data_IF_697088829855
#
_entry.id   IF_697088829855
#
_cell.length_a   1.000
_cell.length_b   1.000
_cell.length_c   1.000
_cell.angle_alpha   90.00
_cell.angle_beta   90.00
_cell.angle_gamma   90.00
#
_symmetry.space_group_name_H-M   'P 1'
#
loop_
_entity.id
_entity.type
_entity.pdbx_description
1 polymer ?
#
# COMPACT_ATOMS: atom_id res chain seq x y z
N UNK A 1 -41.01 28.06 35.44
CA UNK A 1 -39.96 26.95 35.77
C UNK A 1 -40.08 26.50 34.44
N UNK A 2 -39.14 26.90 33.42
CA UNK A 2 -38.82 26.34 31.88
C UNK A 2 -39.82 25.33 31.26
N UNK A 3 -39.78 26.09 30.00
CA UNK A 3 -39.14 26.11 28.90
C UNK A 3 -38.30 24.43 28.56
N UNK A 4 -38.90 24.47 27.38
CA UNK A 4 -38.28 23.44 26.19
C UNK A 4 -39.76 23.20 25.05
N UNK A 5 -39.54 24.00 24.15
CA UNK A 5 -38.73 24.44 22.89
C UNK A 5 -38.71 22.86 22.26
N UNK A 6 -39.54 22.85 21.41
CA UNK A 6 -39.56 22.14 19.84
C UNK A 6 -38.86 22.70 18.69
N UNK A 7 -37.36 22.10 19.26
CA UNK A 7 -36.44 22.31 18.80
C UNK A 7 -36.11 21.13 17.76
N UNK A 8 -37.29 20.56 16.40
CA UNK A 8 -36.90 19.36 15.68
C UNK A 8 -35.07 19.74 14.52
N UNK A 9 -33.71 19.47 14.97
CA UNK A 9 -33.01 19.79 14.77
C UNK A 9 -32.61 18.75 13.43
N UNK A 10 -33.59 18.45 12.36
CA UNK A 10 -33.69 18.05 11.72
C UNK A 10 -33.01 19.21 9.99
N UNK A 11 -31.42 19.27 10.56
CA UNK A 11 -30.75 19.87 9.76
C UNK A 11 -29.33 19.46 10.38
N UNK A 12 -29.43 18.33 10.08
CA UNK A 12 -27.85 17.27 9.73
C UNK A 12 -27.70 16.83 8.00
N UNK A 13 -26.65 17.96 6.97
CA UNK A 13 -26.55 17.57 6.21
C UNK A 13 -26.16 16.28 5.69
N UNK A 14 -27.35 15.06 5.82
CA UNK A 14 -26.44 13.68 4.99
C UNK A 14 -25.80 14.01 3.97
N UNK A 15 -24.29 13.72 4.09
CA UNK A 15 -23.62 13.49 2.81
C UNK A 15 -23.98 12.58 2.25
N UNK A 16 -24.88 12.72 0.92
CA UNK A 16 -25.50 11.69 0.59
C UNK A 16 -24.58 10.84 -0.19
N UNK A 17 -23.95 9.68 0.03
CA UNK A 17 -23.14 8.61 -0.58
C UNK A 17 -23.71 8.11 -1.63
N UNK A 18 -23.16 9.11 -2.80
CA UNK A 18 -23.52 8.87 -4.26
C UNK A 18 -23.40 7.18 -4.77
N UNK A 19 -24.74 7.04 -5.37
CA UNK A 19 -24.80 5.52 -5.59
C UNK A 19 -23.32 5.34 -6.58
N UNK A 20 -23.71 3.71 -6.15
CA UNK A 20 -22.78 3.26 -7.34
C UNK A 20 -22.75 3.45 -9.23
N UNK A 21 -23.70 3.62 -9.48
CA UNK A 21 -23.82 4.58 -10.75
C UNK A 21 -23.16 5.49 -11.36
N UNK A 22 -23.80 6.54 -10.33
CA UNK A 22 -23.02 7.63 -9.81
C UNK A 22 -21.90 7.96 -9.92
N UNK A 23 -21.07 6.83 -9.47
CA UNK A 23 -19.42 7.16 -9.03
C UNK A 23 -19.22 6.69 -10.85
N UNK A 24 -19.64 5.26 -11.50
CA UNK A 24 -19.44 5.21 -12.54
C UNK A 24 -19.27 5.92 -13.72
N UNK A 25 -20.49 6.51 -13.50
CA UNK A 25 -21.00 7.32 -14.50
C UNK A 25 -19.74 8.94 -14.11
N UNK A 26 -19.17 9.05 -13.09
CA UNK A 26 -18.17 9.75 -12.93
C UNK A 26 -16.59 8.89 -13.35
N UNK A 27 -16.71 7.94 -13.31
CA UNK A 27 -15.26 7.97 -13.44
C UNK A 27 -15.17 7.44 -14.80
N UNK A 28 -16.37 6.66 -15.66
CA UNK A 28 -16.13 7.25 -16.96
C UNK A 28 -15.85 8.24 -17.78
N UNK A 29 -16.10 9.69 -17.06
CA UNK A 29 -16.58 10.98 -17.44
C UNK A 29 -14.99 11.72 -17.45
N UNK A 30 -13.51 10.39 -16.32
CA UNK A 30 -12.87 11.66 -16.28
C UNK A 30 -11.46 11.57 -17.15
N UNK A 31 -11.21 12.69 -17.31
CA UNK A 31 -10.07 13.07 -18.42
C UNK A 31 -8.72 11.99 -18.10
N UNK A 32 -8.33 11.15 -19.39
CA UNK A 32 -7.05 10.85 -19.60
C UNK A 32 -5.83 11.38 -19.25
N UNK A 33 -6.36 13.01 -19.70
CA UNK A 33 -4.98 13.62 -20.19
C UNK A 33 -5.15 14.68 -18.53
N UNK A 34 -6.27 14.89 -17.57
CA UNK A 34 -6.17 15.42 -16.28
C UNK A 34 -5.42 14.73 -15.54
N UNK A 35 -5.82 13.13 -15.63
CA UNK A 35 -5.49 12.30 -14.67
C UNK A 35 -3.62 12.28 -15.33
N UNK A 36 -3.25 12.25 -16.27
CA UNK A 36 -1.97 12.26 -16.52
C UNK A 36 -0.92 13.08 -16.08
N UNK A 37 -1.79 14.76 -16.03
CA UNK A 37 -1.02 15.99 -15.83
C UNK A 37 -1.34 15.61 -14.39
N UNK A 38 -2.18 15.05 -13.39
CA UNK A 38 -1.64 14.73 -12.11
C UNK A 38 -0.48 13.79 -11.65
N UNK A 39 -0.52 12.67 -12.21
CA UNK A 39 0.77 11.35 -12.42
C UNK A 39 1.69 12.47 -12.18
N UNK A 40 2.28 12.93 -13.69
CA UNK A 40 3.22 13.76 -14.22
C UNK A 40 3.61 14.33 -12.81
N UNK A 41 3.01 15.47 -12.54
CA UNK A 41 2.88 16.14 -10.86
C UNK A 41 3.81 15.62 -9.73
N UNK A 42 2.93 14.13 -9.57
CA UNK A 42 3.27 13.60 -8.61
C UNK A 42 4.99 13.01 -8.83
N UNK A 43 5.32 12.72 -10.05
CA UNK A 43 6.30 11.83 -10.21
C UNK A 43 6.15 10.15 -9.99
N UNK A 44 6.56 9.39 -11.19
CA UNK A 44 6.65 8.06 -10.48
C UNK A 44 7.53 7.08 -11.88
N UNK A 45 8.51 5.98 -11.23
CA UNK A 45 8.74 5.19 -12.53
C UNK A 45 8.93 3.73 -11.26
N UNK A 46 8.29 3.33 -11.75
CA UNK A 46 8.44 1.56 -11.46
C UNK A 46 9.43 1.16 -11.47
N UNK A 47 10.53 0.73 -10.16
CA UNK A 47 11.89 0.08 -10.66
C UNK A 47 11.83 -1.25 -10.79
N UNK A 48 11.19 -2.15 -10.71
CA UNK A 48 10.38 -3.50 -10.32
C UNK A 48 10.97 -4.22 -9.79
N UNK A 49 11.22 -3.62 -7.62
CA UNK A 49 11.77 -3.71 -6.80
C UNK A 49 10.73 -4.96 -6.23
N UNK A 50 9.78 -5.57 -6.77
CA UNK A 50 8.86 -5.98 -5.79
C UNK A 50 8.07 -5.76 -4.25
N UNK A 51 8.81 -5.20 -4.00
CA UNK A 51 7.78 -4.92 -2.61
C UNK A 51 6.84 -4.07 -2.81
N UNK A 52 6.16 -4.00 -3.56
CA UNK A 52 4.47 -3.65 -3.10
C UNK A 52 4.20 -5.49 -3.41
N UNK A 53 4.50 -6.76 -3.59
CA UNK A 53 4.03 -7.93 -3.53
C UNK A 53 4.29 -8.75 -2.14
N UNK A 54 5.47 -7.57 -1.06
CA UNK A 54 5.69 -8.28 -0.06
C UNK A 54 4.66 -7.75 1.10
N UNK A 55 4.46 -8.71 2.10
CA UNK A 55 3.74 -8.32 3.12
C UNK A 55 4.01 -7.47 3.79
N UNK A 56 3.37 -6.87 4.64
CA UNK A 56 3.75 -5.54 5.49
C UNK A 56 4.10 -6.22 6.57
N UNK A 57 5.16 -5.65 7.47
CA UNK A 57 5.51 -5.91 8.57
C UNK A 57 5.33 -4.92 9.69
N UNK A 58 4.34 -5.06 11.06
CA UNK A 58 4.14 -3.98 11.73
C UNK A 58 5.60 -3.95 12.29
N UNK A 59 6.78 -3.10 12.45
CA UNK A 59 7.92 -3.01 12.89
C UNK A 59 9.16 -2.14 11.82
N UNK A 60 9.17 -2.11 10.40
CA UNK A 60 10.20 -2.39 9.48
C UNK A 60 10.33 -0.16 9.81
N UNK A 61 9.63 0.21 10.61
CA UNK A 61 10.06 1.63 10.24
C UNK A 61 11.08 1.82 11.47
N UNK A 62 11.19 0.89 12.17
CA UNK A 62 12.03 1.31 13.38
C UNK A 62 14.07 0.97 12.90
N UNK A 63 14.25 -0.03 11.60
CA UNK A 63 15.30 -0.20 11.33
C UNK A 63 16.07 -0.04 10.11
N UNK A 64 15.52 1.37 9.69
CA UNK A 64 16.77 2.07 8.18
C UNK A 64 17.16 3.63 9.02
N UNK A 65 17.39 3.69 10.14
CA UNK A 65 18.26 4.62 10.73
C UNK A 65 19.70 4.17 11.48
N UNK A 66 20.44 3.25 11.18
CA UNK A 66 21.99 3.15 11.60
C UNK A 66 22.74 2.62 10.81
N UNK A 67 22.97 3.16 9.66
CA UNK A 67 24.44 3.76 8.97
C UNK A 67 24.89 4.90 8.95
N UNK A 68 25.26 5.18 10.45
CA UNK A 68 26.14 6.95 10.22
C UNK A 68 27.32 6.49 9.98
N UNK A 69 27.37 6.96 8.60
CA UNK A 69 28.55 7.55 8.26
C UNK A 69 29.85 8.80 9.17
N UNK A 70 30.51 8.12 9.76
CA UNK A 70 31.61 8.99 10.81
C UNK A 70 32.85 8.95 9.67
N UNK A 71 32.97 10.09 9.41
CA UNK A 71 34.21 10.45 8.85
C UNK A 71 36.04 10.69 10.09
N UNK A 72 36.54 9.54 10.41
CA UNK A 72 37.81 9.04 11.09
C UNK A 72 38.34 9.85 10.94
N UNK A 73 39.01 11.29 11.37
CA UNK A 73 39.45 12.09 11.09
C UNK A 73 40.62 11.98 12.46
N UNK A 74 41.69 11.48 12.49
CA UNK A 74 42.84 10.35 12.75
C UNK A 74 44.07 11.14 12.58
N UNK A 75 44.76 12.77 13.04
CA UNK A 75 46.02 12.80 12.31
C UNK A 75 47.17 12.38 13.62
N UNK A 76 47.91 11.81 13.84
CA UNK A 76 49.73 11.97 12.96
C UNK A 76 50.49 10.76 14.08
N UNK A 77 51.72 10.72 13.48
CA UNK A 77 53.00 10.71 13.66
C UNK A 77 53.77 10.13 11.97
N UNK A 78 54.45 11.19 11.68
CA UNK A 78 55.77 11.25 11.24
C UNK A 78 55.95 10.06 10.04
N UNK A 79 56.70 11.22 9.18
CA UNK A 79 57.92 11.14 8.35
C UNK A 79 57.97 11.83 6.48
N UNK A 80 58.22 13.24 6.53
CA UNK A 80 59.67 13.45 6.55
C UNK A 80 59.44 13.13 4.41
N UNK A 81 59.70 14.18 3.88
CA UNK A 81 60.94 14.85 2.99
C UNK A 81 60.10 15.53 1.68
N UNK A 82 60.81 16.81 2.14
CA UNK A 82 61.25 17.57 0.89
C UNK A 82 60.21 18.36 0.30
N UNK A 83 60.72 19.33 0.01
CA UNK A 83 60.53 20.70 -0.94
C UNK A 83 59.56 21.63 -1.28
N UNK A 84 59.89 23.25 -1.00
CA UNK A 84 60.06 23.62 -1.78
C UNK A 84 58.66 24.55 -2.55
N UNK A 85 58.43 25.81 -2.53
CA UNK A 85 59.23 27.37 -2.55
C UNK A 85 57.86 28.36 -1.90
N UNK A 86 58.08 29.16 -1.41
CA UNK A 86 57.21 31.02 -1.84
C UNK A 86 55.87 31.07 -2.28
N UNK A 87 55.58 31.98 -1.67
CA UNK A 87 56.48 33.23 -1.33
C UNK A 87 54.91 34.00 -0.68
N UNK A 88 54.73 34.71 0.23
CA UNK A 88 53.93 36.17 0.40
C UNK A 88 53.10 36.73 0.53
N UNK A 89 51.80 37.14 1.94
CA UNK A 89 51.97 38.57 2.32
C UNK A 89 50.39 38.90 2.58
N UNK A 90 49.68 39.26 2.84
CA UNK A 90 49.45 40.27 3.87
C UNK A 90 48.49 40.89 5.01
N UNK A 91 48.98 40.94 6.25
CA UNK A 91 48.27 41.74 7.55
C UNK A 91 47.50 42.27 7.44
N UNK A 92 46.42 42.90 7.65
CA UNK A 92 45.62 43.86 8.40
C UNK A 92 44.53 43.60 9.67
N UNK A 93 45.53 44.60 10.56
CA UNK A 93 44.57 45.06 11.70
C UNK A 93 43.10 45.43 11.56
N UNK A 94 42.47 45.33 12.40
CA UNK A 94 42.35 46.21 13.54
C UNK A 94 40.81 45.82 14.52
N UNK A 95 41.50 46.09 15.22
CA UNK A 95 40.94 45.67 17.15
C UNK A 95 40.08 47.06 16.71
N UNK A 96 38.78 46.72 17.89
CA UNK A 96 37.93 47.93 19.05
C UNK A 96 36.49 46.94 19.11
N UNK A 97 35.69 47.17 20.41
CA UNK A 97 36.38 47.17 21.90
C UNK A 97 34.70 47.25 22.46
N UNK A 98 34.70 46.72 23.67
CA UNK A 98 33.50 46.41 25.02
C UNK A 98 32.22 47.28 24.94
N UNK A 99 31.31 46.40 25.49
CA UNK A 99 30.25 46.70 25.78
C UNK A 99 29.45 45.79 26.40
N UNK A 100 29.34 45.42 27.65
CA UNK A 100 29.63 44.62 29.36
C UNK A 100 28.15 45.16 29.37
N UNK A 101 27.31 44.35 29.94
CA UNK A 101 26.09 44.94 31.64
C UNK A 101 25.41 43.56 31.85
N UNK A 102 25.82 43.29 33.02
CA UNK A 102 25.04 42.41 33.90
C UNK A 102 23.91 42.52 34.23
N UNK A 103 22.52 41.61 34.52
CA UNK A 103 22.37 41.21 35.83
C UNK A 103 21.47 39.89 36.05
N UNK A 104 22.23 39.30 36.87
CA UNK A 104 21.48 38.27 37.53
C UNK A 104 20.18 38.76 38.24
N UNK A 105 18.90 37.49 38.42
CA UNK A 105 18.65 37.10 39.75
C UNK A 105 17.66 36.26 39.63
N UNK A 106 17.52 34.81 40.43
CA UNK A 106 17.01 34.03 40.67
C UNK A 106 15.97 34.26 41.96
N UNK A 107 14.76 33.77 42.10
CA UNK A 107 14.15 33.09 43.27
C UNK A 107 13.45 32.19 42.69
N UNK A 108 13.69 31.05 43.68
CA UNK A 108 12.79 30.40 43.99
C UNK A 108 12.00 29.91 45.33
N UNK A 109 10.75 29.07 44.99
CA UNK A 109 9.82 28.88 46.14
C UNK A 109 9.11 27.35 45.71
N UNK A 110 9.35 26.11 45.75
CA UNK A 110 8.82 24.99 47.01
C UNK A 110 7.14 25.64 47.26
N UNK A 111 6.31 24.59 46.92
CA UNK A 111 5.90 23.22 47.60
C UNK A 111 4.60 23.43 46.53
N UNK A 112 4.37 21.55 46.45
CA UNK A 112 3.46 20.48 47.05
C UNK A 112 2.97 19.25 46.60
N UNK A 113 3.52 18.69 46.89
CA UNK A 113 2.91 17.16 46.38
C UNK A 113 1.73 16.71 46.56
N UNK A 114 0.61 16.30 45.92
CA UNK A 114 -0.55 15.50 46.41
C UNK A 114 -0.34 14.62 45.58
N UNK A 115 -0.54 13.15 46.12
CA UNK A 115 0.00 12.04 46.02
C UNK A 115 -1.88 11.69 45.43
N UNK A 116 -2.27 11.06 44.38
CA UNK A 116 -3.58 10.36 43.51
C UNK A 116 -2.78 9.26 43.60
N UNK A 117 -3.22 8.32 44.11
CA UNK A 117 -3.62 6.53 44.17
C UNK A 117 -4.74 6.32 43.25
N UNK A 118 -4.40 6.09 42.27
CA UNK A 118 -5.56 5.69 41.14
C UNK A 118 -5.30 4.87 39.99
N UNK A 119 -5.57 3.50 40.30
CA UNK A 119 -5.86 2.30 39.92
C UNK A 119 -5.21 2.29 38.40
N UNK A 120 -3.58 1.73 38.32
CA UNK A 120 -3.39 1.27 37.16
C UNK A 120 -4.30 -0.15 36.63
N UNK A 121 -5.13 -0.11 35.93
CA UNK A 121 -5.60 -1.24 35.12
C UNK A 121 -4.59 -1.60 34.40
N UNK A 122 -4.32 -2.80 34.94
CA UNK A 122 -3.49 -4.40 34.05
C UNK A 122 -3.74 -4.19 33.11
N UNK A 123 -4.07 -3.45 31.47
CA UNK A 123 -3.99 -4.27 30.10
C UNK A 123 -2.74 -5.17 30.43
N UNK A 124 -3.42 -6.69 30.32
CA UNK A 124 -2.72 -7.56 29.91
C UNK A 124 -2.44 -7.36 28.62
N UNK A 125 -0.91 -7.20 28.75
CA UNK A 125 0.06 -7.09 27.42
C UNK A 125 0.60 -8.62 27.06
N UNK A 126 -0.83 -8.85 26.57
CA UNK A 126 -0.52 -10.21 25.73
C UNK A 126 -0.09 -9.91 24.65
N UNK A 127 1.21 -10.26 24.42
CA UNK A 127 2.32 -10.23 23.33
C UNK A 127 1.58 -10.43 21.92
N UNK A 128 1.13 -9.69 21.19
CA UNK A 128 1.02 -9.51 20.23
C UNK A 128 2.17 -9.47 19.53
N UNK A 129 2.14 -10.72 18.80
CA UNK A 129 3.25 -11.05 17.65
C UNK A 129 3.11 -10.11 17.02
N UNK A 130 3.70 -9.39 16.57
CA UNK A 130 3.82 -8.29 15.24
C UNK A 130 3.55 -9.19 14.36
N UNK A 131 1.93 -8.82 14.03
CA UNK A 131 1.25 -9.49 12.72
C UNK A 131 1.61 -9.09 11.86
N UNK A 132 2.24 -9.77 10.82
CA UNK A 132 2.53 -9.63 10.04
C UNK A 132 1.43 -9.56 9.07
N UNK A 133 0.52 -8.77 8.12
CA UNK A 133 -0.52 -8.50 7.71
C UNK A 133 0.11 -8.87 6.06
N UNK A 134 -0.86 -10.47 6.01
CA UNK A 134 -0.58 -11.08 4.12
C UNK A 134 -0.81 -9.77 3.67
N UNK A 135 0.25 -10.06 2.64
CA UNK A 135 -0.37 -9.18 1.14
C UNK A 135 -1.37 -8.76 0.56
N UNK A 136 -2.29 -7.79 0.26
CA UNK A 136 -3.97 -8.56 -0.30
C UNK A 136 -3.90 -7.55 -1.09
N UNK A 137 -4.36 -7.46 -2.66
CA UNK A 137 -4.39 -7.24 -3.84
C UNK A 137 -5.61 -7.76 -4.34
N UNK A 138 -6.94 -7.15 -4.41
CA UNK A 138 -8.19 -7.34 -4.87
C UNK A 138 -7.99 -7.99 -7.11
N UNK A 139 -8.30 -8.80 -6.99
CA UNK A 139 -8.42 -9.37 -8.45
C UNK A 139 -9.86 -10.22 -8.68
N UNK A 140 -10.13 -10.08 -10.21
CA UNK A 140 -11.79 -10.12 -10.63
C UNK A 140 -11.04 -11.74 -11.38
N UNK A 141 -12.22 -12.23 -11.58
CA UNK A 141 -12.11 -13.36 -12.40
C UNK A 141 -11.92 -13.66 -13.66
N UNK A 142 -12.07 -12.52 -14.51
CA UNK A 142 -11.15 -12.25 -15.61
C UNK A 142 -9.67 -12.67 -15.37
N UNK A 143 -8.94 -11.15 -14.45
CA UNK A 143 -7.56 -11.73 -14.35
C UNK A 143 -7.08 -12.16 -13.72
N UNK A 144 -8.30 -13.25 -13.10
CA UNK A 144 -7.52 -14.55 -12.34
C UNK A 144 -6.90 -15.47 -13.42
N UNK A 145 -8.02 -15.53 -14.57
CA UNK A 145 -8.23 -16.30 -15.80
C UNK A 145 -6.72 -16.03 -16.66
N UNK A 146 -6.82 -14.55 -16.90
CA UNK A 146 -5.58 -13.92 -17.33
C UNK A 146 -4.18 -14.67 -16.82
N UNK A 147 -3.93 -14.45 -15.82
CA UNK A 147 -3.23 -14.82 -15.20
C UNK A 147 -2.67 -16.53 -14.77
N UNK A 148 -3.68 -16.95 -14.90
CA UNK A 148 -3.63 -18.55 -15.03
C UNK A 148 -2.93 -18.96 -16.34
N UNK A 149 -3.29 -18.36 -17.48
CA UNK A 149 -2.69 -18.49 -18.75
C UNK A 149 -1.24 -17.92 -19.08
N UNK A 150 -0.90 -17.23 -18.44
CA UNK A 150 0.34 -16.21 -18.33
C UNK A 150 1.06 -17.17 -17.63
N UNK A 151 0.85 -18.16 -16.62
CA UNK A 151 1.64 -18.98 -15.93
C UNK A 151 2.08 -20.53 -16.93
N UNK A 152 0.87 -20.67 -17.22
CA UNK A 152 0.70 -22.04 -17.93
C UNK A 152 1.70 -21.58 -19.22
N UNK A 153 1.78 -20.22 -19.88
CA UNK A 153 2.69 -19.92 -20.92
C UNK A 153 4.31 -20.13 -20.63
N UNK A 154 4.67 -19.68 -19.47
CA UNK A 154 6.01 -19.86 -18.60
C UNK A 154 6.43 -21.02 -18.84
N UNK A 155 5.50 -21.99 -18.01
CA UNK A 155 5.73 -23.16 -18.08
C UNK A 155 6.23 -24.27 -18.79
N UNK A 156 6.42 -23.70 -20.31
CA UNK A 156 6.33 -24.47 -21.38
C UNK A 156 7.77 -24.08 -21.83
N UNK A 157 9.04 -24.82 -20.98
CA UNK A 157 10.85 -24.96 -21.03
C UNK A 157 10.47 -26.27 -21.68
N UNK A 158 11.07 -26.64 -22.81
CA UNK A 158 10.99 -27.52 -23.31
C UNK A 158 12.30 -28.38 -22.73
N UNK A 159 12.54 -28.49 -21.76
CA UNK A 159 13.44 -29.41 -21.40
C UNK A 159 13.18 -30.09 -19.71
N UNK A 160 11.88 -30.16 -19.74
CA UNK A 160 12.03 -31.43 -18.47
C UNK A 160 11.39 -32.59 -19.25
N UNK A 161 12.53 -33.38 -19.33
CA UNK A 161 12.95 -34.62 -20.00
C UNK A 161 12.64 -35.20 -18.52
N UNK A 162 10.99 -35.64 -17.86
CA UNK A 162 10.25 -36.52 -17.34
C UNK A 162 9.15 -36.64 -17.65
N UNK A 163 8.90 -38.70 -18.21
CA UNK A 163 7.84 -39.05 -18.33
C UNK A 163 6.44 -39.01 -17.36
N UNK A 164 5.92 -37.74 -17.10
CA UNK A 164 4.85 -37.38 -16.53
C UNK A 164 3.63 -36.89 -17.22
N UNK A 165 2.92 -37.36 -16.88
CA UNK A 165 1.14 -37.05 -17.46
C UNK A 165 1.18 -35.48 -17.35
N UNK A 166 1.13 -34.83 -18.49
CA UNK A 166 0.84 -33.46 -18.78
C UNK A 166 1.06 -32.30 -18.11
N UNK A 167 1.60 -31.58 -18.55
CA UNK A 167 1.36 -30.20 -17.49
C UNK A 167 0.13 -29.69 -17.43
N UNK A 168 -0.23 -29.71 -15.45
CA UNK A 168 -1.44 -29.23 -15.20
C UNK A 168 -1.63 -27.67 -15.19
N UNK A 169 -2.71 -27.59 -16.12
CA UNK A 169 -2.77 -26.22 -15.83
C UNK A 169 -2.89 -25.47 -14.56
N UNK A 170 -2.12 -23.80 -14.63
CA UNK A 170 -2.30 -23.67 -13.04
C UNK A 170 -3.64 -23.24 -12.42
N UNK A 171 -4.30 -23.88 -11.18
CA UNK A 171 -5.39 -24.15 -10.74
C UNK A 171 -5.39 -22.63 -10.23
N UNK A 172 -7.13 -22.08 -9.90
CA UNK A 172 -7.27 -20.95 -9.53
C UNK A 172 -6.84 -20.59 -7.85
N UNK A 173 -6.80 -21.84 -7.01
CA UNK A 173 -5.84 -21.99 -5.94
C UNK A 173 -4.52 -21.69 -5.81
N UNK A 174 -3.39 -21.57 -6.94
CA UNK A 174 -2.36 -21.35 -7.16
C UNK A 174 -2.07 -19.76 -7.53
N UNK A 175 -3.37 -18.93 -8.06
CA UNK A 175 -3.84 -17.73 -8.39
C UNK A 175 -4.35 -16.41 -7.53
N UNK A 176 -5.03 -17.16 -6.80
CA UNK A 176 -6.27 -16.25 -5.69
C UNK A 176 -6.69 -17.29 -5.10
N UNK A 177 -7.05 -16.50 -3.44
CA UNK A 177 -7.67 -16.79 -2.36
C UNK A 177 -8.99 -15.80 -1.95
N UNK A 178 -9.54 -16.67 -1.41
CA UNK A 178 -10.53 -15.81 -1.23
C UNK A 178 -9.90 -14.90 0.16
N UNK A 179 -11.05 -13.38 -0.19
CA UNK A 179 -10.71 -12.01 1.27
C UNK A 179 -10.70 -12.58 2.25
N UNK A 180 -10.06 -12.14 3.10
CA UNK A 180 -9.88 -12.72 4.26
C UNK A 180 -11.31 -12.14 4.98
N UNK A 181 -12.10 -11.43 4.57
CA UNK A 181 -12.97 -10.58 5.44
C UNK A 181 -13.95 -11.57 5.54
N UNK A 182 -14.97 -11.51 6.21
CA UNK A 182 -16.19 -12.20 6.52
C UNK A 182 -15.86 -13.61 6.68
N UNK A 183 -14.51 -14.74 7.39
CA UNK A 183 -14.08 -15.99 7.52
C UNK A 183 -13.99 -15.69 8.91
N UNK A 184 -14.53 -17.11 9.28
CA UNK A 184 -13.85 -17.58 10.64
C UNK A 184 -12.61 -18.70 10.75
N UNK A 185 -11.71 -18.17 11.25
CA UNK A 185 -10.22 -18.90 10.90
C UNK A 185 -10.41 -19.56 12.00
N UNK A 186 -11.15 -20.24 13.06
CA UNK A 186 -10.96 -21.36 13.23
C UNK A 186 -12.18 -22.88 12.84
N UNK A 187 -13.12 -22.04 11.69
CA UNK A 187 -13.85 -23.06 11.49
C UNK A 187 -14.13 -23.38 10.17
N UNK A 188 -13.19 -22.83 9.29
CA UNK A 188 -13.12 -22.89 7.81
C UNK A 188 -14.31 -22.42 7.16
N UNK A 189 -15.29 -21.94 7.36
CA UNK A 189 -16.64 -21.47 7.04
C UNK A 189 -16.59 -19.96 7.16
N UNK A 190 -17.57 -19.90 6.29
CA UNK A 190 -17.82 -18.47 5.92
C UNK A 190 -18.58 -17.77 4.73
N UNK A 191 -18.95 -16.32 4.73
CA UNK A 191 -19.08 -16.00 3.58
C UNK A 191 -18.19 -15.09 3.02
N UNK A 192 -17.26 -14.84 2.08
CA UNK A 192 -16.72 -13.59 1.63
C UNK A 192 -17.05 -12.99 0.22
N UNK A 193 -16.80 -11.47 0.23
CA UNK A 193 -16.61 -10.85 -1.03
C UNK A 193 -15.19 -11.03 -2.03
N UNK A 194 -15.49 -11.13 -3.17
CA UNK A 194 -14.38 -10.78 -4.45
C UNK A 194 -13.30 -11.71 -3.78
N UNK A 195 -12.03 -11.72 -4.53
CA UNK A 195 -11.20 -12.55 -4.77
C UNK A 195 -9.70 -11.79 -4.51
N UNK A 196 -8.63 -12.22 -3.45
CA UNK A 196 -7.32 -11.58 -3.47
C UNK A 196 -5.95 -12.45 -4.26
N UNK A 197 -5.30 -11.50 -4.19
CA UNK A 197 -3.67 -12.67 -5.58
C UNK A 197 -3.79 -13.44 -4.24
N UNK A 198 -3.22 -14.68 -4.28
CA UNK A 198 -2.50 -15.85 -3.56
C UNK A 198 -1.68 -15.62 -2.61
N UNK A 199 -1.31 -15.76 -1.91
CA UNK A 199 0.14 -15.58 -0.82
C UNK A 199 0.85 -16.27 -0.49
N UNK A 200 2.53 -16.78 -0.80
CA UNK A 200 3.36 -18.10 -0.30
C UNK A 200 3.04 -17.82 1.70
N UNK A 201 3.57 -18.98 1.95
CA UNK A 201 3.98 -19.13 3.50
C UNK A 201 4.48 -18.13 3.96
N UNK A 202 5.14 -17.17 3.29
CA UNK A 202 5.64 -15.66 4.24
C UNK A 202 4.63 -15.08 4.13
N UNK A 203 3.25 -14.95 3.49
CA UNK A 203 2.31 -14.08 3.57
C UNK A 203 2.67 -12.81 2.18
N UNK A 204 3.75 -12.95 1.19
CA UNK A 204 3.57 -12.59 0.37
C UNK A 204 3.01 -12.80 -1.06
N UNK A 205 2.84 -12.24 -2.68
CA UNK A 205 2.00 -12.03 -3.42
C UNK A 205 2.90 -13.90 -3.76
N UNK A 206 2.32 -14.66 -4.67
CA UNK A 206 2.80 -16.04 -5.19
C UNK A 206 3.30 -16.19 -6.34
N UNK A 207 3.14 -14.45 -6.91
CA UNK A 207 3.97 -14.42 -7.78
C UNK A 207 5.22 -13.36 -7.54
N UNK A 208 5.83 -13.31 -6.88
CA UNK A 208 6.42 -12.35 -6.18
C UNK A 208 7.94 -13.28 -5.77
N UNK A 209 8.97 -13.22 -6.56
CA UNK A 209 10.51 -14.21 -6.52
C UNK A 209 11.69 -12.91 -6.23
N UNK A 210 12.08 -13.58 -5.07
CA UNK A 210 13.84 -13.17 -4.64
C UNK A 210 14.66 -13.84 -5.31
N UNK A 211 15.94 -13.14 -6.04
CA UNK A 211 17.00 -14.12 -6.47
C UNK A 211 18.44 -13.11 -6.07
N UNK A 212 19.21 -13.47 -4.97
CA UNK A 212 20.22 -12.55 -4.64
C UNK A 212 19.96 -11.60 -3.28
N UNK A 213 18.95 -11.44 -3.05
CA UNK A 213 18.52 -10.27 -2.36
C UNK A 213 17.89 -9.09 -2.70
N UNK A 214 17.22 -9.64 -3.93
CA UNK A 214 16.11 -8.50 -5.26
C UNK A 214 15.09 -9.63 -5.80
N UNK A 215 14.31 -8.63 -4.72
CA UNK A 215 13.09 -8.50 -5.36
C UNK A 215 12.47 -8.75 -6.99
N UNK A 216 11.44 -9.13 -6.96
CA UNK A 216 10.56 -9.10 -8.68
C UNK A 216 9.55 -10.07 -8.31
N UNK A 217 8.44 -9.32 -9.66
CA UNK A 217 7.07 -9.65 -9.71
C UNK A 217 7.37 -10.22 -10.81
N UNK A 218 6.75 -11.84 -11.04
CA UNK A 218 7.34 -12.59 -11.93
C UNK A 218 5.80 -12.35 -13.17
N UNK A 219 4.68 -11.71 -12.62
CA UNK A 219 3.73 -12.01 -13.43
C UNK A 219 3.58 -10.07 -13.96
N UNK A 220 5.20 -9.48 -13.97
CA UNK A 220 4.92 -7.94 -14.42
C UNK A 220 4.18 -7.81 -15.14
N UNK A 221 4.80 -8.10 -16.07
CA UNK A 221 3.69 -7.89 -17.76
C UNK A 221 2.40 -8.18 -18.09
N UNK A 222 1.66 -9.09 -17.14
CA UNK A 222 0.21 -9.35 -17.12
C UNK A 222 -0.30 -9.34 -15.72
N UNK A 223 0.28 -8.06 -14.72
CA UNK A 223 -0.33 -7.91 -13.34
C UNK A 223 -1.82 -7.22 -13.69
N UNK A 224 -2.57 -7.62 -13.43
CA UNK A 224 -4.32 -7.54 -12.28
C UNK A 224 -3.95 -5.71 -12.28
N UNK A 225 -4.88 -5.12 -13.01
CA UNK A 225 -5.41 -3.95 -12.88
C UNK A 225 -4.78 -3.20 -11.50
N UNK A 226 -4.99 -3.23 -10.41
CA UNK A 226 -4.94 -3.24 -8.90
C UNK A 226 -3.10 -3.06 -9.35
N UNK A 227 -2.46 -4.00 -9.16
CA UNK A 227 -0.71 -3.88 -9.30
C UNK A 227 -0.29 -3.32 -10.37
N UNK A 228 -0.95 -3.20 -12.23
CA UNK A 228 -0.53 -2.63 -12.95
C UNK A 228 -0.62 -0.61 -12.60
N UNK A 229 -1.41 -0.24 -11.57
CA UNK A 229 -1.95 1.25 -11.19
C UNK A 229 -1.11 1.66 -10.27
N UNK A 230 -0.98 0.94 -9.15
CA UNK A 230 0.34 1.09 -7.99
C UNK A 230 1.32 1.76 -8.30
N UNK A 231 1.53 2.40 -7.73
CA UNK A 231 0.57 3.36 -6.52
C UNK A 231 -0.07 4.33 -6.48
N UNK A 232 -1.11 4.50 -7.68
CA UNK A 232 -2.45 5.24 -7.76
C UNK A 232 -3.26 4.84 -7.45
N UNK A 233 -4.54 5.83 -6.95
CA UNK A 233 -5.52 5.52 -6.88
C UNK A 233 -6.44 6.35 -7.28
N UNK A 234 -7.96 6.67 -7.88
CA UNK A 234 -8.54 8.21 -7.81
C UNK A 234 -9.58 7.95 -6.34
N UNK A 235 -9.56 9.20 -5.65
CA UNK A 235 -10.65 9.19 -4.89
C UNK A 235 -11.83 9.45 -5.36
N UNK A 236 -12.77 8.91 -5.66
CA UNK A 236 -14.04 8.75 -5.95
C UNK A 236 -15.18 7.99 -4.90
N UNK A 237 -15.83 9.03 -4.25
CA UNK A 237 -16.36 9.22 -3.17
C UNK A 237 -17.19 7.90 -2.42
N UNK A 238 -17.24 6.93 -2.77
CA UNK A 238 -17.75 5.84 -2.13
C UNK A 238 -17.35 4.69 -2.61
N UNK A 239 -16.02 4.51 -3.05
CA UNK A 239 -15.19 2.77 -3.18
C UNK A 239 -14.04 3.21 -2.06
N UNK A 240 -14.12 1.81 -1.23
CA UNK A 240 -12.80 1.89 -0.26
C UNK A 240 -11.67 2.19 -0.80
N UNK A 241 -11.18 2.95 -0.97
CA UNK A 241 -9.80 3.50 -0.56
C UNK A 241 -8.73 2.28 -0.26
N UNK A 242 -7.90 2.28 -1.10
CA UNK A 242 -6.80 1.12 -1.22
C UNK A 242 -6.32 1.70 0.01
N UNK A 243 -5.89 0.39 0.77
CA UNK A 243 -5.04 0.53 2.29
C UNK A 243 -4.19 1.42 2.14
N UNK A 244 -4.05 1.92 3.52
CA UNK A 244 -2.80 3.42 3.45
C UNK A 244 -3.30 4.66 3.50
N UNK A 245 -2.91 6.06 3.96
CA UNK A 245 -2.85 7.43 4.19
C UNK A 245 -2.24 7.28 2.75
N UNK A 246 -3.22 8.10 1.85
CA UNK A 246 -2.30 8.91 0.57
C UNK A 246 -1.15 9.10 0.97
N UNK A 247 0.10 9.19 0.58
CA UNK A 247 1.82 10.20 0.74
C UNK A 247 1.54 11.54 -0.38
N UNK A 248 1.07 11.16 -0.82
CA UNK A 248 1.07 12.35 -2.12
C UNK A 248 -0.66 12.54 -2.92
N UNK A 249 -1.05 13.93 -3.32
CA UNK A 249 -1.80 13.91 -4.15
C UNK A 249 -2.08 15.13 -5.44
N UNK A 250 -2.58 14.71 -5.86
CA UNK A 250 -2.92 15.71 -6.71
C UNK A 250 -4.50 15.69 -7.81
N UNK A 251 -5.07 16.37 -7.76
CA UNK A 251 -7.02 16.61 -8.25
C UNK A 251 -6.73 15.25 -7.72
N UNK A 252 -7.42 14.26 -8.22
CA UNK A 252 -8.44 13.35 -8.05
C UNK A 252 -7.65 12.11 -7.67
N UNK A 253 -6.01 12.11 -8.20
CA UNK A 253 -5.01 10.97 -8.15
C UNK A 253 -4.16 10.96 -6.37
N UNK A 254 -4.48 9.99 -6.00
CA UNK A 254 -3.79 9.97 -4.81
C UNK A 254 -2.50 8.45 -4.86
N UNK A 255 -1.47 8.93 -4.36
CA UNK A 255 -0.49 8.39 -3.94
C UNK A 255 -0.28 7.48 -2.85
N UNK A 256 0.12 6.41 -3.20
CA UNK A 256 0.52 5.99 -1.99
C UNK A 256 2.22 5.41 -1.67
N UNK A 257 2.21 4.77 -0.44
CA UNK A 257 4.19 4.34 -0.30
C UNK A 257 4.64 3.47 -1.31
N UNK A 258 5.35 3.81 -1.98
CA UNK A 258 6.54 3.43 -2.88
C UNK A 258 7.64 4.04 -3.42
N UNK A 259 8.66 3.17 -3.44
CA UNK A 259 10.12 3.71 -3.75
C UNK A 259 10.18 4.53 -5.02
N UNK A 260 9.31 4.41 -5.85
CA UNK A 260 9.27 5.25 -7.35
C UNK A 260 8.33 6.32 -7.35
N UNK A 261 7.95 6.93 -6.31
CA UNK A 261 7.52 8.26 -6.53
C UNK A 261 8.43 9.29 -6.36
N UNK A 262 8.12 10.33 -7.19
CA UNK A 262 9.22 11.36 -6.93
C UNK A 262 10.00 11.28 -8.72
N UNK A 263 9.83 10.43 -8.97
CA UNK A 263 11.16 9.75 -10.07
C UNK A 263 10.00 10.84 -10.85
N UNK A 264 11.09 10.87 -12.59
CA UNK A 264 10.86 11.93 -13.82
C UNK A 264 10.09 10.67 -14.35
N UNK A 265 8.91 10.98 -14.58
CA UNK A 265 7.79 9.92 -15.88
C UNK A 265 7.17 10.93 -17.01
N UNK A 266 7.85 9.97 -18.33
CA UNK A 266 7.56 11.14 -19.71
C UNK A 266 6.16 10.84 -19.83
N UNK A 267 5.37 12.41 -20.55
CA UNK A 267 3.95 12.36 -20.80
C UNK A 267 3.48 10.93 -21.59
N UNK A 268 4.26 10.59 -22.05
CA UNK A 268 3.44 8.96 -22.92
C UNK A 268 3.07 7.78 -22.30
N UNK A 269 4.33 7.81 -20.69
CA UNK A 269 4.20 6.73 -19.85
C UNK A 269 2.92 7.26 -19.15
N UNK A 270 2.70 8.61 -18.66
CA UNK A 270 2.05 9.19 -17.70
C UNK A 270 0.45 9.14 -18.18
N UNK A 271 0.55 9.25 -19.62
CA UNK A 271 -0.68 8.95 -20.32
C UNK A 271 -1.54 7.66 -20.32
N UNK A 272 -0.60 6.70 -20.32
CA UNK A 272 -0.69 5.06 -20.38
C UNK A 272 -1.26 4.19 -18.77
N UNK A 273 -0.51 5.14 -17.73
CA UNK A 273 -1.08 5.23 -16.51
C UNK A 273 -2.06 5.37 -16.33
N UNK A 274 -2.33 6.70 -16.68
CA UNK A 274 -3.85 7.39 -16.30
C UNK A 274 -4.86 6.88 -16.95
N UNK A 275 -4.75 6.27 -18.36
CA UNK A 275 -5.46 5.20 -18.94
C UNK A 275 -5.98 4.03 -17.92
N UNK A 276 -4.83 3.36 -17.61
CA UNK A 276 -5.03 2.07 -17.24
C UNK A 276 -5.63 2.41 -15.73
N UNK A 277 -5.12 3.23 -15.55
CA UNK A 277 -6.32 3.91 -13.75
C UNK A 277 -7.11 4.31 -13.87
N UNK A 278 -7.90 4.91 -15.01
CA UNK A 278 -9.11 4.99 -15.56
C UNK A 278 -9.59 3.59 -15.43
N UNK A 279 -9.60 2.95 -16.28
CA UNK A 279 -9.46 1.33 -16.47
C UNK A 279 -10.02 0.54 -15.38
N UNK A 280 -9.02 0.86 -14.47
CA UNK A 280 -9.17 0.17 -13.24
C UNK A 280 -10.61 0.77 -12.64
N UNK A 281 -10.90 2.10 -12.40
CA UNK A 281 -11.81 3.00 -11.68
C UNK A 281 -12.87 2.23 -11.98
N UNK A 282 -13.06 2.25 -13.50
CA UNK A 282 -14.21 1.76 -14.23
C UNK A 282 -14.67 0.24 -13.84
N UNK A 283 -13.48 -0.68 -13.94
CA UNK A 283 -13.57 -1.62 -13.50
C UNK A 283 -14.28 -2.68 -12.14
N UNK A 284 -13.38 -1.45 -11.45
CA UNK A 284 -13.20 -1.97 -9.69
C UNK A 284 -15.38 -1.70 -9.68
N UNK A 285 -15.76 -0.38 -10.27
CA UNK A 285 -17.31 -0.13 -10.42
C UNK A 285 -18.38 -1.03 -10.65
N UNK A 286 -17.60 -1.34 -11.82
CA UNK A 286 -18.43 -2.58 -12.96
C UNK A 286 -19.02 -3.79 -11.71
N UNK A 287 -17.59 -4.25 -11.79
CA UNK A 287 -17.85 -5.79 -10.23
C UNK A 287 -18.53 -5.34 -9.10
N UNK A 288 -18.13 -4.26 -8.35
CA UNK A 288 -19.23 -3.62 -7.41
C UNK A 288 -20.85 -3.99 -7.86
N UNK A 289 -20.87 -3.31 -8.27
CA UNK A 289 -22.60 -3.18 -9.23
C UNK A 289 -22.80 -4.43 -9.37
N UNK A 290 -21.85 -5.35 -10.46
CA UNK A 290 -22.66 -6.67 -10.91
C UNK A 290 -22.45 -7.61 -9.60
N UNK A 291 -21.64 -7.39 -8.92
CA UNK A 291 -21.92 -8.33 -7.05
C UNK A 291 -23.14 -8.33 -6.81
N UNK A 292 -23.46 -6.20 -6.52
CA UNK A 292 -24.47 -6.29 -5.23
C UNK A 292 -25.90 -6.51 -6.54
N UNK A 293 -25.90 -6.79 -7.73
CA UNK A 293 -26.76 -7.01 -8.58
C UNK A 293 -27.49 -8.88 -8.58
N UNK A 294 -26.16 -9.33 -8.72
CA UNK A 294 -25.57 -10.83 -8.64
C UNK A 294 -25.98 -11.48 -7.43
N UNK A 295 -26.06 -10.45 -6.29
CA UNK A 295 -25.77 -11.17 -4.75
C UNK A 295 -27.19 -12.02 -4.21
N UNK A 296 -26.90 -13.42 -4.10
CA UNK A 296 -27.72 -13.73 -3.25
C UNK A 296 -27.65 -14.61 -2.29
N UNK A 297 -27.84 -14.55 -0.89
CA UNK A 297 -27.67 -15.32 0.41
C UNK A 297 -27.39 -16.68 -0.24
N UNK A 298 -26.50 -17.56 -0.17
CA UNK A 298 -26.40 -18.71 0.05
C UNK A 298 -26.61 -19.19 1.59
N UNK A 299 -27.78 -20.05 1.40
CA UNK A 299 -28.21 -20.92 2.90
C UNK A 299 -27.27 -21.44 3.33
N UNK A 300 -27.04 -22.57 4.52
CA UNK A 300 -26.25 -23.37 5.20
C UNK A 300 -25.42 -23.93 4.05
N UNK A 301 -24.23 -23.48 4.10
CA UNK A 301 -23.23 -23.91 3.05
C UNK A 301 -22.06 -24.93 3.93
N UNK A 302 -21.73 -25.96 3.45
CA UNK A 302 -20.42 -26.35 4.17
C UNK A 302 -19.26 -25.92 3.73
N UNK A 303 -18.75 -25.30 4.36
CA UNK A 303 -17.45 -24.12 3.62
C UNK A 303 -17.35 -22.92 3.68
N UNK A 304 -16.30 -22.56 3.33
CA UNK A 304 -16.38 -21.14 2.58
C UNK A 304 -16.85 -20.62 1.01
N UNK A 305 -17.66 -19.68 1.33
CA UNK A 305 -18.15 -19.21 0.00
C UNK A 305 -18.11 -18.00 -0.18
N UNK A 306 -17.64 -17.30 -1.54
CA UNK A 306 -17.04 -16.37 -2.37
C UNK A 306 -17.99 -16.35 -3.17
N UNK A 307 -18.33 -14.36 -2.76
CA UNK A 307 -19.22 -13.81 -4.02
C UNK A 307 -18.50 -12.88 -4.61
N UNK A 308 -18.67 -13.01 -5.89
CA UNK A 308 -17.92 -11.80 -7.13
C UNK A 308 -19.02 -11.75 -7.90
N UNK A 309 -18.44 -10.95 -8.96
CA UNK A 309 -19.41 -10.33 -10.25
C UNK A 309 -20.28 -11.78 -11.23
N UNK A 310 -19.77 -12.68 -11.09
CA UNK A 310 -20.27 -13.85 -11.62
C UNK A 310 -21.01 -15.04 -10.76
N UNK A 311 -21.33 -15.08 -9.49
CA UNK A 311 -22.10 -14.90 -8.63
C UNK A 311 -21.14 -16.04 -7.50
N UNK A 312 -21.90 -16.78 -6.45
CA UNK A 312 -21.11 -17.47 -6.02
C UNK A 312 -20.75 -18.82 -5.93
N UNK A 313 -19.09 -19.21 -5.68
CA UNK A 313 -18.48 -20.06 -5.89
C UNK A 313 -17.81 -20.69 -4.81
N UNK A 314 -16.85 -21.78 -4.70
CA UNK A 314 -16.47 -22.30 -3.69
C UNK A 314 -15.25 -21.43 -3.72
N UNK A 315 -13.87 -22.24 -3.15
CA UNK A 315 -12.37 -21.22 -3.10
C UNK A 315 -11.55 -22.35 -4.20
N UNK A 316 -12.25 -22.90 -4.83
CA UNK A 316 -11.17 -23.08 -6.08
C UNK A 316 -11.83 -22.58 -7.19
N UNK A 317 -13.05 -21.30 -7.11
CA UNK A 317 -13.16 -20.87 -8.59
C UNK A 317 -14.48 -21.28 -8.55
N UNK A 318 -14.71 -22.78 -8.61
CA UNK A 318 -16.16 -23.47 -9.04
C UNK A 318 -17.38 -23.11 -8.68
N UNK A 319 -17.96 -22.66 -9.59
CA UNK A 319 -19.52 -22.29 -9.08
C UNK A 319 -20.31 -23.09 -8.19
N UNK A 320 -20.96 -22.50 -7.59
CA UNK A 320 -22.21 -23.23 -6.67
C UNK A 320 -23.48 -22.75 -7.46
N UNK A 321 -23.91 -24.01 -7.48
CA UNK A 321 -25.40 -23.67 -8.70
C UNK A 321 -26.40 -23.92 -7.45
N UNK A 322 -27.25 -22.81 -7.85
CA UNK A 322 -28.76 -22.61 -6.80
C UNK A 322 -30.02 -23.81 -7.34
#
# INVERSE_FOLDING_TARGET
MNDTDTTDLNGTEQEETPSLEAELARAKSLSVESLADAIESIGFECTRCGACCTAHHEGDDEQKSEYNDEPDSVNAAGSDTSRDDNLKTDNSVSTVDSGHVDHSSQIADQTQTVDNEGQKEHHDMTTQSASTEPHTATVFPDEIRELQTATDDIGDDPVATGDGDGQASTEWRDVARPMPYGLDDENETGTTFEWALQTNACGDCVFYDETDGIGSCQAHDDRPLICATYPFSVALGGTSQPMGEAVDKAGMVRAHECEGLGRDISREAAEELAATLRTRAIRELNEAISLRDAYEPTGDTDGIVVHDSEGAKRPDGTAIDN
#
